data_IF_383393996417
#
_entry.id   IF_383393996417
#
_cell.length_a   1.000
_cell.length_b   1.000
_cell.length_c   1.000
_cell.angle_alpha   90.00
_cell.angle_beta   90.00
_cell.angle_gamma   90.00
#
_symmetry.space_group_name_H-M   'P 1'
#
loop_
_entity.id
_entity.type
_entity.pdbx_description
1 polymer ?
#
# COMPACT_ATOMS: atom_id res chain seq x y z
N UNK A 1 -35.21 7.62 -14.18
CA UNK A 1 -34.80 8.18 -12.67
C UNK A 1 -33.66 9.03 -12.54
N UNK A 2 -33.79 10.36 -12.87
CA UNK A 2 -33.17 10.91 -13.34
C UNK A 2 -31.73 11.22 -12.32
N UNK A 3 -30.66 11.17 -12.58
CA UNK A 3 -29.30 11.46 -11.41
C UNK A 3 -29.85 13.50 -11.50
N UNK A 4 -29.86 14.19 -10.29
CA UNK A 4 -29.79 15.23 -10.78
C UNK A 4 -28.50 15.78 -10.03
N UNK A 5 -27.55 16.25 -10.96
CA UNK A 5 -26.34 16.54 -10.68
C UNK A 5 -26.26 17.35 -9.56
N UNK A 6 -27.37 18.51 -9.62
CA UNK A 6 -27.24 19.32 -8.77
C UNK A 6 -26.84 19.09 -6.65
N UNK A 7 -26.83 17.84 -6.39
CA UNK A 7 -26.90 17.70 -4.84
C UNK A 7 -25.28 16.90 -4.81
N UNK A 8 -24.32 17.57 -5.78
CA UNK A 8 -22.79 17.21 -5.83
C UNK A 8 -21.82 17.95 -5.19
N UNK A 9 -22.56 19.13 -5.29
CA UNK A 9 -22.54 20.77 -4.51
C UNK A 9 -23.10 21.26 -3.85
N UNK A 10 -22.37 21.98 -3.01
CA UNK A 10 -22.60 22.52 -1.42
C UNK A 10 -22.59 21.43 0.09
N UNK A 11 -21.18 20.86 0.06
CA UNK A 11 -20.44 20.47 0.94
C UNK A 11 -19.12 21.47 0.89
N UNK A 12 -18.86 22.27 1.19
CA UNK A 12 -17.80 23.11 1.30
C UNK A 12 -16.58 22.33 2.05
N UNK A 13 -15.70 21.94 1.34
CA UNK A 13 -14.03 21.20 1.33
C UNK A 13 -13.95 21.56 3.27
N UNK A 14 -13.87 20.33 4.04
CA UNK A 14 -13.29 20.84 5.37
C UNK A 14 -11.81 21.48 5.34
N UNK A 15 -11.69 22.41 6.21
CA UNK A 15 -10.24 22.59 6.29
C UNK A 15 -9.35 21.78 6.60
N UNK A 16 -8.02 22.42 6.16
CA UNK A 16 -6.87 21.45 6.50
C UNK A 16 -6.67 20.42 8.03
N UNK A 17 -6.87 19.18 8.34
CA UNK A 17 -6.60 18.74 9.58
C UNK A 17 -5.07 19.17 10.05
N UNK A 18 -5.55 19.30 11.72
CA UNK A 18 -3.58 18.83 12.19
C UNK A 18 -3.67 17.34 12.12
N UNK A 19 -4.55 16.47 12.68
CA UNK A 19 -4.37 15.17 12.89
C UNK A 19 -5.06 14.34 11.70
N UNK A 20 -4.62 13.71 10.86
CA UNK A 20 -5.62 13.02 10.37
C UNK A 20 -5.10 11.17 10.55
N UNK A 21 -6.24 10.31 10.66
CA UNK A 21 -5.36 8.72 10.65
C UNK A 21 -6.08 8.29 9.58
N UNK A 22 -5.15 7.48 8.75
CA UNK A 22 -5.63 6.68 8.07
C UNK A 22 -5.71 5.10 8.26
N UNK A 23 -6.90 4.47 7.66
CA UNK A 23 -7.55 3.32 8.05
C UNK A 23 -6.78 2.61 6.44
N UNK A 24 -5.87 1.95 6.38
CA UNK A 24 -5.75 0.54 5.35
C UNK A 24 -4.97 -0.54 5.97
N UNK A 25 -5.30 -1.92 5.97
CA UNK A 25 -4.51 -2.87 6.53
C UNK A 25 -3.82 -3.94 5.30
N UNK A 26 -4.33 -3.71 3.87
CA UNK A 26 -4.21 -4.64 3.29
C UNK A 26 -4.48 -4.03 1.75
N UNK A 27 -3.80 -4.99 0.43
CA UNK A 27 -2.57 -5.65 0.30
C UNK A 27 -1.57 -4.76 -0.10
N UNK A 28 -0.36 -5.11 -0.13
CA UNK A 28 1.21 -4.17 -0.63
C UNK A 28 0.49 -3.30 -2.01
N UNK A 29 -0.14 -3.76 -2.98
CA UNK A 29 -0.16 -3.09 -4.28
C UNK A 29 -1.19 -1.60 -3.75
N UNK A 30 -2.27 -2.14 -2.96
CA UNK A 30 -3.25 -1.27 -2.26
C UNK A 30 -2.72 -0.11 -1.38
N UNK A 31 -1.47 -0.68 -0.48
CA UNK A 31 -0.77 0.30 0.58
C UNK A 31 0.28 1.52 -0.22
N UNK A 32 0.89 0.54 -1.45
CA UNK A 32 1.86 1.56 -2.22
C UNK A 32 0.67 2.83 -3.20
N UNK A 33 -0.54 2.03 -3.54
CA UNK A 33 -1.28 3.07 -4.39
C UNK A 33 -1.89 4.56 -2.84
N UNK A 34 -2.09 3.66 -1.68
CA UNK A 34 -2.55 4.57 -0.91
C UNK A 34 -1.40 5.48 -0.41
N UNK A 35 -0.25 4.92 -0.23
CA UNK A 35 0.75 5.89 0.03
C UNK A 35 1.17 7.09 -1.02
N UNK A 36 0.89 6.99 -2.16
CA UNK A 36 0.88 7.79 -2.84
C UNK A 36 -0.41 9.09 -2.67
N UNK A 37 -1.59 8.08 -2.05
CA UNK A 37 -2.46 9.58 -2.13
C UNK A 37 -1.98 10.33 -0.51
N UNK A 38 -1.70 9.44 0.04
CA UNK A 38 -1.11 10.40 1.49
C UNK A 38 -0.14 11.05 0.94
N UNK A 39 1.05 10.83 0.36
CA UNK A 39 1.83 11.49 0.02
C UNK A 39 1.06 12.89 -0.84
N UNK A 40 0.14 12.93 -1.95
CA UNK A 40 -0.67 14.01 -2.33
C UNK A 40 -1.05 14.81 -0.87
N UNK A 41 -2.04 14.48 -0.07
CA UNK A 41 -2.29 15.38 1.23
C UNK A 41 -1.47 15.56 1.70
N UNK A 42 0.17 14.80 2.23
CA UNK A 42 1.11 16.09 2.89
C UNK A 42 1.75 16.99 2.32
N UNK A 43 1.56 17.19 0.89
CA UNK A 43 2.13 18.39 0.54
C UNK A 43 1.33 18.97 0.35
N UNK A 44 -0.54 19.05 0.04
CA UNK A 44 -1.61 20.05 0.42
C UNK A 44 -1.79 20.57 1.35
N UNK A 45 -1.33 19.94 2.57
CA UNK A 45 -1.41 19.99 4.19
C UNK A 45 -0.53 19.79 4.71
N UNK A 46 0.76 20.83 4.72
CA UNK A 46 2.47 20.78 5.04
C UNK A 46 2.23 20.36 6.42
N UNK A 47 1.39 20.80 7.54
CA UNK A 47 0.95 20.89 9.02
C UNK A 47 0.21 19.59 9.46
N UNK A 48 0.07 18.81 8.99
CA UNK A 48 -0.99 17.64 9.01
C UNK A 48 -0.27 16.07 9.79
N UNK A 49 -0.14 16.10 10.40
CA UNK A 49 0.25 14.98 11.59
C UNK A 49 -0.89 14.00 10.62
N UNK A 50 0.13 12.57 10.23
CA UNK A 50 -0.84 11.58 9.48
C UNK A 50 -0.59 10.37 10.20
N UNK A 51 -1.53 9.57 10.98
CA UNK A 51 -1.24 8.37 11.62
C UNK A 51 -1.64 7.46 11.09
N UNK A 52 -1.15 6.09 10.54
CA UNK A 52 -1.46 5.26 9.73
C UNK A 52 -2.14 3.58 11.02
N UNK A 53 -2.90 3.11 10.42
CA UNK A 53 -2.91 2.06 10.78
C UNK A 53 -3.20 1.02 9.73
N UNK A 54 -2.31 0.07 9.97
CA UNK A 54 -1.79 -0.98 8.70
C UNK A 54 -1.27 -2.44 9.54
N UNK A 55 -1.33 -3.38 9.12
CA UNK A 55 -1.26 -4.56 9.27
C UNK A 55 0.15 -4.50 9.65
N UNK A 56 0.53 -5.68 11.18
CA UNK A 56 2.34 -5.56 11.28
C UNK A 56 3.04 -6.16 9.34
N UNK A 57 3.05 -6.42 8.95
CA UNK A 57 3.84 -7.18 8.13
C UNK A 57 3.70 -5.85 6.52
N UNK A 58 2.93 -5.01 6.88
CA UNK A 58 3.30 -3.88 5.65
C UNK A 58 3.66 -2.97 7.08
N UNK A 59 3.88 -2.68 7.73
CA UNK A 59 4.12 -1.39 8.98
C UNK A 59 5.73 -0.89 8.54
N UNK A 60 6.48 -1.80 7.81
CA UNK A 60 8.05 -1.09 7.83
C UNK A 60 7.94 -0.16 6.67
N UNK A 61 6.96 -0.53 5.74
CA UNK A 61 6.81 0.00 4.50
C UNK A 61 6.45 1.45 4.59
N UNK A 62 5.40 1.51 5.35
CA UNK A 62 4.76 2.54 5.78
C UNK A 62 5.12 3.28 6.50
N UNK A 63 6.25 3.01 7.51
CA UNK A 63 7.30 3.64 8.16
C UNK A 63 7.97 4.28 7.88
N UNK A 64 9.10 3.72 6.29
CA UNK A 64 9.35 4.47 5.48
C UNK A 64 8.88 5.34 5.13
N UNK A 65 8.15 5.85 5.38
CA UNK A 65 6.97 6.86 4.28
C UNK A 65 7.67 8.12 4.98
N UNK A 66 8.24 9.45 4.69
CA UNK A 66 9.14 10.62 5.36
C UNK A 66 7.49 11.15 6.04
N UNK A 67 6.40 11.17 4.96
CA UNK A 67 5.52 11.92 5.55
C UNK A 67 4.25 11.05 6.50
N UNK A 68 4.44 10.00 6.78
CA UNK A 68 3.91 9.35 7.92
C UNK A 68 4.29 9.34 9.06
N UNK A 69 3.68 10.04 10.02
CA UNK A 69 4.10 10.80 11.56
C UNK A 69 4.28 9.56 12.53
N UNK A 70 3.30 8.49 12.29
CA UNK A 70 2.81 7.32 13.33
C UNK A 70 2.20 6.09 12.59
N UNK A 71 3.08 4.96 12.78
CA UNK A 71 2.26 3.85 12.60
C UNK A 71 1.94 3.01 13.42
N UNK A 72 0.15 2.72 13.44
CA UNK A 72 -0.94 1.52 14.73
C UNK A 72 -0.40 0.24 13.75
N UNK A 73 0.84 -0.73 14.10
CA UNK A 73 0.70 -1.79 13.51
C UNK A 73 -0.24 -2.97 14.34
N UNK A 74 -1.47 -3.54 13.33
CA UNK A 74 -2.53 -4.32 13.39
C UNK A 74 -1.80 -5.36 13.45
N UNK A 75 -1.70 -6.38 14.71
CA UNK A 75 -1.35 -7.81 14.95
C UNK A 75 -2.44 -8.47 14.51
N UNK A 76 -3.15 -8.86 13.54
CA UNK A 76 -3.91 -9.30 12.85
C UNK A 76 -3.98 -11.01 13.38
N UNK A 77 -2.66 -12.17 13.80
CA UNK A 77 -2.62 -12.96 14.29
C UNK A 77 -2.85 -13.54 15.50
N UNK A 78 -2.80 -12.01 16.43
CA UNK A 78 -3.58 -11.98 18.12
C UNK A 78 -4.99 -12.08 17.88
N UNK A 79 -5.76 -12.00 16.45
CA UNK A 79 -6.98 -12.60 16.71
C UNK A 79 -8.08 -11.02 17.48
N UNK A 80 -8.84 -10.98 18.82
CA UNK A 80 -9.63 -10.35 18.99
C UNK A 80 -8.54 -9.60 20.08
N UNK A 81 -7.74 -9.76 20.68
CA UNK A 81 -6.54 -8.98 21.56
C UNK A 81 -6.13 -8.05 20.63
N UNK A 82 -5.81 -8.37 19.55
CA UNK A 82 -4.89 -7.20 18.30
C UNK A 82 -5.85 -6.30 18.36
N UNK A 83 -6.94 -6.62 17.65
CA UNK A 83 -7.96 -5.63 17.61
C UNK A 83 -8.48 -4.87 18.71
N UNK A 84 -8.54 -4.60 19.98
CA UNK A 84 -8.06 -4.13 20.83
C UNK A 84 -6.99 -3.65 21.48
N UNK A 85 -6.03 -4.02 21.03
CA UNK A 85 -4.71 -3.23 21.47
C UNK A 85 -4.55 -2.08 20.08
N UNK A 86 -4.80 -2.12 19.08
CA UNK A 86 -4.95 -0.94 18.61
C UNK A 86 -6.62 0.12 18.80
N UNK A 87 -7.66 -0.79 18.51
CA UNK A 87 -8.58 0.52 19.36
C UNK A 87 -7.71 1.14 20.44
N UNK A 88 -7.34 0.90 21.57
CA UNK A 88 -6.67 1.46 22.77
C UNK A 88 -5.28 2.75 22.05
N UNK A 89 -4.71 2.01 21.19
CA UNK A 89 -3.69 2.71 20.73
C UNK A 89 -4.51 4.35 19.96
N UNK A 90 -5.21 3.65 18.96
CA UNK A 90 -6.81 4.86 18.24
C UNK A 90 -7.09 5.92 19.12
N UNK A 91 -7.50 4.97 20.81
CA UNK A 91 -8.07 5.78 21.19
C UNK A 91 -7.12 6.82 22.23
N UNK A 92 -5.89 6.63 21.85
CA UNK A 92 -5.09 8.07 23.10
C UNK A 92 -5.24 8.93 22.65
N UNK A 93 -5.05 9.12 20.98
CA UNK A 93 -5.16 10.07 20.41
C UNK A 93 -6.21 11.06 19.87
N UNK A 94 -6.27 12.18 19.80
CA UNK A 94 -8.05 13.03 18.98
C UNK A 94 -7.16 13.10 17.45
N UNK A 95 -8.14 12.78 16.33
CA UNK A 95 -8.36 13.03 15.38
C UNK A 95 -9.08 14.37 14.91
N UNK A 96 -8.88 14.97 13.81
CA UNK A 96 -9.65 15.86 13.54
C UNK A 96 -10.47 15.17 11.86
N UNK A 97 -9.66 14.37 11.66
CA UNK A 97 -10.29 13.28 10.29
C UNK A 97 -9.72 11.69 10.41
N UNK A 98 -10.86 10.87 9.75
CA UNK A 98 -10.31 10.02 10.18
C UNK A 98 -10.86 9.24 8.44
N UNK A 99 -9.74 8.68 7.38
CA UNK A 99 -9.65 8.19 6.03
C UNK A 99 -10.14 6.42 6.47
N UNK A 100 -10.56 6.14 6.28
CA UNK A 100 -10.97 4.49 5.99
C UNK A 100 -10.80 4.39 4.59
N UNK A 101 -10.18 3.92 4.16
CA UNK A 101 -9.43 3.61 2.45
C UNK A 101 -9.82 1.91 2.41
N UNK A 102 -10.13 1.38 3.90
CA UNK A 102 -10.30 0.15 3.57
C UNK A 102 -11.57 -0.61 2.77
N UNK A 103 -12.45 0.19 3.89
CA UNK A 103 -14.00 -0.21 4.07
C UNK A 103 -14.48 -1.50 3.89
N UNK A 104 -13.69 -1.98 5.05
CA UNK A 104 -14.09 -3.49 5.28
C UNK A 104 -15.03 -3.14 7.00
N UNK A 105 -15.33 -4.38 7.53
CA UNK A 105 -15.96 -4.56 8.43
C UNK A 105 -15.15 -4.23 9.89
N UNK A 106 -14.14 -4.83 9.80
CA UNK A 106 -12.66 -4.14 10.67
C UNK A 106 -12.59 -3.42 11.11
N UNK A 107 -11.77 -2.73 9.69
CA UNK A 107 -11.32 -1.68 10.00
C UNK A 107 -12.53 -0.53 10.38
N UNK A 108 -14.07 -0.57 9.91
CA UNK A 108 -14.44 -0.08 9.99
C UNK A 108 -14.79 0.12 12.21
N UNK A 109 -14.44 -1.03 12.83
CA UNK A 109 -14.92 -0.66 14.03
C UNK A 109 -13.89 0.32 14.71
N UNK A 110 -12.26 0.01 13.85
CA UNK A 110 -11.39 0.97 14.43
C UNK A 110 -11.74 2.55 14.54
N UNK A 111 -12.24 2.43 13.24
CA UNK A 111 -12.80 4.23 12.67
C UNK A 111 -13.58 4.43 13.31
N UNK A 112 -14.57 3.86 13.96
CA UNK A 112 -15.93 3.81 14.89
C UNK A 112 -15.50 4.26 16.01
N UNK A 113 -14.53 3.95 16.40
CA UNK A 113 -13.48 3.84 18.04
C UNK A 113 -12.47 5.08 17.78
N UNK A 114 -12.19 5.62 16.65
CA UNK A 114 -11.63 6.79 16.50
C UNK A 114 -12.25 7.71 17.23
N UNK A 115 -11.29 9.09 18.27
CA UNK A 115 -12.33 10.24 18.65
C UNK A 115 -11.72 10.82 17.71
N UNK A 116 -12.96 11.30 16.68
CA UNK A 116 -13.25 12.05 15.51
C UNK A 116 -14.35 12.58 15.25
N UNK A 117 -14.60 14.19 15.30
CA UNK A 117 -15.39 14.62 14.07
C UNK A 117 -16.06 14.40 12.79
N UNK A 118 -14.63 13.85 12.77
CA UNK A 118 -14.93 13.38 10.66
C UNK A 118 -14.43 11.99 10.49
N UNK A 119 -15.21 11.20 10.55
CA UNK A 119 -14.99 10.02 9.76
C UNK A 119 -15.20 9.15 8.50
N UNK A 120 -14.35 9.20 7.84
CA UNK A 120 -14.99 9.44 6.22
C UNK A 120 -14.59 7.90 6.03
N UNK A 121 -15.80 7.02 4.69
CA UNK A 121 -15.36 5.96 4.14
C UNK A 121 -16.11 5.87 3.24
N UNK A 122 -16.19 4.41 2.15
CA UNK A 122 -17.11 4.48 0.84
C UNK A 122 -18.13 3.54 1.37
N UNK A 123 -19.23 4.28 0.97
CA UNK A 123 -20.46 3.85 0.93
C UNK A 123 -20.66 2.04 0.57
N UNK A 124 -20.44 1.16 1.51
CA UNK A 124 -21.29 -0.30 1.52
C UNK A 124 -22.50 -0.53 1.20
N UNK A 125 -23.03 -0.98 0.38
CA UNK A 125 -24.17 -1.56 -0.13
C UNK A 125 -25.21 -2.69 1.32
N UNK A 126 -24.01 -2.70 2.19
CA UNK A 126 -24.69 -4.05 3.23
C UNK A 126 -24.06 -3.34 4.55
N UNK A 127 -24.75 -3.21 5.98
CA UNK A 127 -24.64 -3.58 6.99
C UNK A 127 -24.14 -2.24 7.78
N UNK A 128 -23.89 -2.83 9.17
CA UNK A 128 -23.60 -1.79 10.35
C UNK A 128 -22.56 -0.82 10.19
N UNK A 129 -21.65 -1.09 8.93
CA UNK A 129 -20.69 0.10 8.67
C UNK A 129 -21.09 0.93 8.47
N UNK A 130 -22.16 1.60 8.15
CA UNK A 130 -22.66 2.95 7.37
C UNK A 130 -22.57 3.50 9.12
N UNK A 131 -22.80 3.31 9.90
CA UNK A 131 -22.82 3.90 11.65
C UNK A 131 -21.12 4.41 12.01
N UNK A 132 -19.98 3.43 11.12
CA UNK A 132 -18.71 3.89 11.74
C UNK A 132 -18.20 5.47 10.93
N UNK A 133 -18.80 5.40 9.43
CA UNK A 133 -18.74 6.66 9.02
C UNK A 133 -19.73 7.63 8.82
N UNK A 134 -19.69 8.91 9.00
CA UNK A 134 -20.56 10.47 8.98
C UNK A 134 -19.97 11.22 8.00
N UNK A 135 -19.12 10.64 6.60
CA UNK A 135 -19.16 11.48 5.27
C UNK A 135 -18.44 10.44 4.32
N UNK A 136 -19.85 9.94 3.70
CA UNK A 136 -19.45 9.30 2.81
C UNK A 136 -18.10 9.74 1.56
N UNK A 137 -17.45 9.15 1.03
CA UNK A 137 -16.89 9.16 0.08
C UNK A 137 -17.49 8.35 -1.49
N UNK A 138 -17.81 9.34 -2.57
CA UNK A 138 -18.29 8.49 -3.70
C UNK A 138 -17.42 7.87 -4.62
N UNK A 139 -18.42 7.02 -5.20
CA UNK A 139 -17.41 5.89 -6.04
C UNK A 139 -17.38 6.74 -7.36
N UNK A 140 -15.60 6.27 -8.35
CA UNK A 140 -15.72 7.43 -9.10
C UNK A 140 -16.80 6.90 -10.91
N UNK A 141 -16.77 8.32 -10.90
CA UNK A 141 -18.04 8.08 -12.56
C UNK A 141 -17.76 6.84 -13.44
N UNK A 142 -18.62 6.55 -14.46
CA UNK A 142 -18.70 5.43 -15.17
C UNK A 142 -19.19 3.95 -14.73
N UNK A 143 -19.00 2.74 -15.82
CA UNK A 143 -19.12 1.90 -15.25
C UNK A 143 -18.55 0.95 -14.67
N UNK A 144 -18.37 0.37 -13.46
CA UNK A 144 -17.50 -0.67 -13.01
C UNK A 144 -17.28 -1.96 -13.79
N UNK A 145 -15.79 -2.78 -13.62
CA UNK A 145 -14.65 -1.99 -12.63
C UNK A 145 -14.02 -1.22 -12.86
N UNK A 146 -13.69 -0.16 -11.29
CA UNK A 146 -12.57 0.89 -11.43
C UNK A 146 -11.65 0.65 -10.89
N UNK A 147 -10.55 1.53 -11.69
CA UNK A 147 -8.87 1.17 -11.34
C UNK A 147 -9.09 1.37 -9.76
N UNK A 148 -8.62 1.35 -8.93
CA UNK A 148 -8.12 1.29 -7.69
C UNK A 148 -7.52 2.62 -7.55
N UNK A 149 -6.70 3.32 -7.73
CA UNK A 149 -6.39 3.82 -7.91
C UNK A 149 -7.30 5.51 -8.20
N UNK A 150 -8.12 5.00 -8.99
CA UNK A 150 -9.24 6.47 -9.30
C UNK A 150 -10.29 6.12 -7.95
N UNK A 151 -10.43 4.75 -7.36
CA UNK A 151 -11.56 5.12 -6.45
C UNK A 151 -10.61 5.51 -4.97
N UNK A 152 -9.39 5.57 -4.57
CA UNK A 152 -8.47 6.30 -3.51
C UNK A 152 -8.20 7.40 -3.82
N UNK A 153 -8.34 8.26 -5.34
CA UNK A 153 -8.18 9.94 -5.75
C UNK A 153 -9.69 10.21 -5.21
N UNK A 154 -10.81 9.49 -5.06
CA UNK A 154 -12.20 10.25 -4.57
C UNK A 154 -11.80 10.76 -3.30
N UNK A 155 -11.00 10.25 -2.10
CA UNK A 155 -10.57 11.13 -1.02
C UNK A 155 -9.99 12.11 -0.87
N UNK A 156 -9.33 12.66 -2.30
CA UNK A 156 -8.73 13.55 -2.49
C UNK A 156 -9.44 14.83 -2.71
N UNK A 157 -10.52 13.91 -4.24
CA UNK A 157 -11.69 14.81 -4.26
C UNK A 157 -12.63 15.29 -3.63
N UNK A 158 -12.96 14.58 -3.04
CA UNK A 158 -13.76 14.65 -1.68
C UNK A 158 -13.22 15.80 -0.35
N UNK A 159 -12.24 15.89 -0.60
CA UNK A 159 -11.42 16.62 0.53
C UNK A 159 -10.87 18.48 -0.50
N UNK A 160 -11.24 18.64 -1.54
CA UNK A 160 -10.75 20.01 -2.30
C UNK A 160 -9.12 19.92 -2.57
N UNK A 161 -9.23 18.52 -2.62
CA UNK A 161 -7.48 18.57 -3.02
C UNK A 161 -7.37 17.84 -4.58
N UNK A 162 -5.89 18.61 -5.11
CA UNK A 162 -5.46 18.00 -6.15
C UNK A 162 -5.23 16.24 -6.60
N UNK A 163 -6.15 15.49 -7.40
CA UNK A 163 -6.28 14.28 -7.54
C UNK A 163 -4.47 13.80 -7.83
N UNK A 164 -3.66 14.76 -8.81
CA UNK A 164 -2.18 14.19 -9.11
C UNK A 164 -1.94 13.43 -8.30
N UNK A 165 -1.02 12.37 -8.79
CA UNK A 165 -0.56 11.56 -8.28
C UNK A 165 1.29 11.56 -8.31
N UNK A 166 1.76 12.27 -7.25
CA UNK A 166 3.38 12.44 -7.48
C UNK A 166 3.79 10.92 -7.34
N UNK A 167 5.32 10.79 -8.45
CA UNK A 167 5.86 10.20 -9.02
C UNK A 167 7.65 10.34 -8.52
N UNK A 168 8.46 10.13 -8.07
CA UNK A 168 8.57 8.61 -7.55
C UNK A 168 8.00 8.86 -5.75
N UNK A 169 7.47 7.81 -5.41
CA UNK A 169 6.91 7.81 -3.65
C UNK A 169 8.48 7.49 -3.23
N UNK A 170 8.57 8.82 -2.31
CA UNK A 170 9.82 8.99 -1.69
C UNK A 170 9.71 8.11 -0.24
N UNK A 171 10.63 6.42 -0.22
CA UNK A 171 10.74 6.02 0.80
C UNK A 171 11.93 6.09 1.72
N UNK A 172 11.98 6.55 3.29
CA UNK A 172 13.51 6.18 4.41
C UNK A 172 14.01 5.00 3.46
N UNK A 173 15.02 4.47 3.74
CA UNK A 173 15.76 3.04 3.76
C UNK A 173 15.25 2.34 5.26
N UNK A 174 14.62 1.54 4.67
CA UNK A 174 13.57 0.64 5.44
C UNK A 174 15.21 -0.40 6.35
N UNK A 175 15.27 0.45 7.83
CA UNK A 175 16.01 -0.53 8.28
C UNK A 175 14.87 -1.78 9.27
N UNK A 176 14.82 -2.50 8.25
CA UNK A 176 14.43 -4.21 8.17
C UNK A 176 14.43 -4.48 10.04
N UNK A 177 13.21 -4.19 11.10
CA UNK A 177 13.76 -4.04 12.75
C UNK A 177 13.61 -5.98 12.43
N UNK A 178 14.64 -6.87 12.32
CA UNK A 178 14.39 -8.08 12.42
C UNK A 178 15.39 -8.96 11.72
N UNK A 179 16.00 -9.87 12.47
CA UNK A 179 17.15 -10.62 11.65
C UNK A 179 16.35 -10.56 10.15
N UNK A 180 16.71 -9.67 9.36
CA UNK A 180 17.05 -10.23 8.07
C UNK A 180 18.83 -10.57 7.57
N UNK A 181 18.82 -11.90 7.80
CA UNK A 181 20.49 -12.44 7.21
C UNK A 181 20.98 -11.13 6.07
N UNK A 182 21.88 -10.33 6.42
CA UNK A 182 22.18 -9.32 5.28
C UNK A 182 23.06 -10.06 4.29
N UNK A 183 23.08 -11.47 4.25
CA UNK A 183 23.56 -12.35 2.85
C UNK A 183 22.61 -11.49 1.40
N UNK A 184 21.86 -10.75 1.72
CA UNK A 184 20.99 -10.08 0.34
C UNK A 184 22.03 -8.74 0.39
N UNK A 185 22.61 -8.10 1.12
CA UNK A 185 23.32 -7.39 0.58
C UNK A 185 25.05 -7.79 0.17
N UNK A 186 25.83 -8.26 0.38
CA UNK A 186 26.49 -8.92 -0.88
C UNK A 186 25.85 -9.13 -1.87
N UNK A 187 25.25 -9.26 -2.34
CA UNK A 187 24.81 -9.50 -3.79
C UNK A 187 24.11 -7.96 -3.95
N UNK A 188 24.11 -6.81 -3.93
CA UNK A 188 23.65 -5.86 -4.56
C UNK A 188 25.25 -4.88 -4.15
N UNK A 189 26.15 -5.60 -3.07
CA UNK A 189 27.09 -4.36 -3.11
C UNK A 189 28.61 -4.62 -3.30
N UNK A 190 28.85 -5.94 -3.87
CA UNK A 190 30.45 -6.79 -3.70
C UNK A 190 30.34 -6.68 -5.31
N UNK A 191 30.05 -6.24 -6.08
CA UNK A 191 29.47 -6.47 -7.75
C UNK A 191 30.46 -5.26 -7.99
N UNK A 192 32.01 -5.21 -8.60
CA UNK A 192 32.35 -4.36 -9.38
C UNK A 192 31.93 -4.08 -10.69
N UNK A 193 30.82 -4.95 -10.97
CA UNK A 193 30.01 -4.07 -12.67
C UNK A 193 29.32 -4.10 -12.56
N UNK A 194 28.98 -3.32 -11.15
CA UNK A 194 27.52 -2.28 -10.85
C UNK A 194 27.02 -1.20 -12.67
N UNK A 195 27.86 -0.85 -12.74
CA UNK A 195 28.15 0.18 -13.60
C UNK A 195 27.57 -0.41 -15.46
N UNK A 196 28.10 -1.71 -15.77
CA UNK A 196 27.68 -2.15 -16.92
C UNK A 196 27.29 -3.68 -17.49
N UNK A 197 26.34 -4.26 -16.44
CA UNK A 197 25.93 -5.32 -16.54
C UNK A 197 24.26 -5.27 -16.08
N UNK A 198 23.34 -5.54 -17.08
CA UNK A 198 22.55 -5.13 -16.87
C UNK A 198 21.13 -6.25 -15.60
N UNK A 199 20.45 -5.75 -15.05
CA UNK A 199 19.96 -6.50 -13.87
C UNK A 199 18.47 -6.64 -13.91
N UNK A 200 17.98 -7.64 -13.97
CA UNK A 200 16.81 -8.26 -13.94
C UNK A 200 16.01 -8.35 -12.76
N UNK A 201 14.73 -8.00 -12.33
CA UNK A 201 14.15 -8.61 -10.87
C UNK A 201 12.97 -8.97 -11.40
N UNK A 202 12.77 -10.61 -11.05
CA UNK A 202 11.41 -11.16 -11.45
C UNK A 202 10.91 -11.32 -9.84
N UNK A 203 9.06 -11.04 -9.83
CA UNK A 203 8.64 -11.69 -9.29
C UNK A 203 7.92 -12.58 -9.80
N UNK A 204 7.60 -13.79 -8.69
CA UNK A 204 7.70 -15.48 -9.46
C UNK A 204 6.51 -15.32 -8.62
N UNK A 205 5.78 -14.97 -7.62
CA UNK A 205 5.00 -15.85 -6.46
C UNK A 205 3.66 -14.80 -6.83
N UNK A 206 2.62 -15.18 -6.80
CA UNK A 206 1.15 -14.93 -6.50
C UNK A 206 0.25 -15.64 -5.51
N UNK A 207 -0.36 -15.14 -4.94
CA UNK A 207 -1.48 -15.53 -3.95
C UNK A 207 -2.50 -16.37 -4.83
N UNK A 208 -2.82 -16.13 -5.72
CA UNK A 208 -3.53 -17.01 -6.53
C UNK A 208 -2.92 -17.96 -7.45
N UNK A 209 -3.10 -19.30 -7.37
CA UNK A 209 -2.31 -20.47 -7.90
C UNK A 209 -2.48 -20.47 -9.72
N UNK A 210 -3.90 -19.65 -10.14
CA UNK A 210 -3.92 -19.75 -11.74
C UNK A 210 -2.88 -18.61 -12.14
N UNK A 211 -2.49 -17.48 -11.25
CA UNK A 211 -1.38 -16.21 -11.48
C UNK A 211 -0.55 -16.72 -11.57
N UNK A 212 0.14 -17.88 -10.80
CA UNK A 212 1.63 -18.11 -11.36
C UNK A 212 1.69 -18.60 -12.67
N UNK A 213 2.89 -18.12 -13.46
CA UNK A 213 3.77 -18.05 -14.92
C UNK A 213 4.49 -19.22 -13.84
N UNK A 214 4.84 -20.49 -14.77
CA UNK A 214 5.89 -21.58 -14.59
C UNK A 214 7.10 -20.69 -15.48
N UNK A 215 7.02 -20.35 -16.53
CA UNK A 215 8.26 -19.70 -17.31
C UNK A 215 9.22 -19.25 -17.21
N UNK A 216 9.22 -19.06 -15.94
CA UNK A 216 10.58 -18.41 -15.02
C UNK A 216 12.15 -18.62 -15.68
N UNK A 217 12.20 -20.00 -15.56
CA UNK A 217 13.33 -20.77 -16.10
C UNK A 217 13.54 -20.71 -17.36
N UNK A 218 13.15 -21.12 -18.25
CA UNK A 218 13.03 -20.56 -19.53
C UNK A 218 13.41 -19.06 -20.24
N UNK A 219 12.66 -18.41 -19.47
CA UNK A 219 13.28 -16.52 -19.40
C UNK A 219 14.71 -16.53 -18.94
N UNK A 220 14.87 -16.88 -17.89
CA UNK A 220 16.38 -16.58 -17.26
C UNK A 220 17.16 -17.08 -18.10
N UNK A 221 17.17 -18.30 -18.75
CA UNK A 221 18.05 -18.65 -19.47
C UNK A 221 17.88 -17.78 -21.05
N UNK A 222 16.67 -17.50 -21.72
CA UNK A 222 16.90 -16.46 -22.44
C UNK A 222 17.34 -15.56 -22.43
N UNK A 223 17.20 -14.78 -20.81
CA UNK A 223 17.84 -13.62 -20.92
C UNK A 223 19.73 -13.61 -21.07
N UNK A 224 20.06 -14.98 -20.31
CA UNK A 224 21.47 -15.09 -20.31
C UNK A 224 21.95 -15.43 -21.63
N UNK A 225 21.26 -16.08 -22.40
CA UNK A 225 21.39 -15.75 -24.20
C UNK A 225 22.08 -14.45 -24.45
N UNK A 226 21.09 -13.95 -24.36
CA UNK A 226 21.04 -12.43 -24.91
C UNK A 226 21.74 -11.64 -24.05
N UNK A 227 21.93 -11.50 -22.65
CA UNK A 227 22.65 -10.45 -22.00
C UNK A 227 23.83 -11.44 -21.28
N UNK A 228 24.50 -12.38 -21.73
CA UNK A 228 25.51 -12.77 -20.75
C UNK A 228 26.22 -12.74 -19.68
N UNK A 229 26.24 -11.34 -19.45
CA UNK A 229 26.69 -10.84 -18.70
C UNK A 229 25.84 -10.11 -17.59
N UNK A 230 24.47 -10.71 -17.83
CA UNK A 230 23.44 -9.86 -16.98
C UNK A 230 23.10 -10.47 -15.77
N UNK A 231 22.26 -10.31 -14.65
CA UNK A 231 22.15 -10.88 -13.05
C UNK A 231 20.62 -11.05 -13.21
N UNK A 232 20.35 -12.06 -12.84
CA UNK A 232 18.88 -12.02 -13.07
C UNK A 232 18.48 -12.66 -10.78
N UNK A 233 17.33 -11.93 -10.74
CA UNK A 233 16.85 -12.16 -9.57
C UNK A 233 15.26 -12.57 -9.39
N UNK A 234 14.98 -13.67 -8.81
CA UNK A 234 13.67 -14.39 -8.48
C UNK A 234 13.59 -14.24 -7.27
N UNK A 235 12.56 -13.10 -6.67
CA UNK A 235 11.89 -12.90 -5.66
C UNK A 235 10.50 -13.65 -5.44
N UNK A 236 10.79 -14.36 -4.26
CA UNK A 236 9.67 -15.24 -4.19
C UNK A 236 9.30 -14.61 -2.67
N UNK A 237 7.72 -15.69 -2.54
CA UNK A 237 7.43 -15.50 -0.73
C UNK A 237 8.34 -16.84 -0.40
N UNK A 238 8.29 -17.71 -1.21
CA UNK A 238 8.58 -19.24 -0.89
C UNK A 238 10.58 -19.02 -1.21
N UNK A 239 11.54 -20.30 -0.61
CA UNK A 239 12.89 -19.86 -1.46
C UNK A 239 12.50 -21.09 -2.46
N UNK A 240 13.02 -20.34 -3.48
CA UNK A 240 13.32 -21.40 -4.69
C UNK A 240 14.51 -22.64 -4.53
N UNK A 241 14.13 -23.97 -5.10
CA UNK A 241 15.23 -24.58 -4.95
C UNK A 241 16.85 -23.77 -5.70
N UNK A 242 17.89 -23.87 -5.15
CA UNK A 242 18.89 -23.13 -5.68
C UNK A 242 18.94 -23.80 -7.50
N UNK A 243 19.62 -22.56 -7.83
CA UNK A 243 19.63 -22.50 -9.73
C UNK A 243 20.61 -24.04 -9.91
N UNK A 244 20.37 -24.75 -10.87
CA UNK A 244 21.47 -25.52 -11.32
C UNK A 244 22.95 -24.70 -11.48
N UNK A 245 24.18 -25.20 -11.12
CA UNK A 245 25.36 -24.78 -11.49
C UNK A 245 24.94 -24.61 -13.30
N UNK A 246 25.91 -23.26 -13.63
CA UNK A 246 25.69 -23.08 -14.85
C UNK A 246 26.54 -24.00 -15.63
N UNK A 247 25.43 -24.58 -16.55
CA UNK A 247 25.90 -25.24 -17.40
C UNK A 247 26.54 -24.52 -18.34
N UNK A 248 27.78 -24.93 -18.79
CA UNK A 248 28.68 -24.26 -19.76
C UNK A 248 27.64 -24.60 -20.95
N UNK A 249 27.50 -23.51 -21.55
CA UNK A 249 26.76 -23.22 -22.98
C UNK A 249 27.29 -24.30 -23.95
N UNK A 250 26.84 -25.32 -23.80
CA UNK A 250 26.81 -26.38 -24.98
C UNK A 250 26.07 -25.57 -26.13
N UNK A 251 26.05 -25.93 -26.94
CA UNK A 251 25.17 -25.46 -28.63
C UNK A 251 24.03 -25.69 -28.47
N UNK A 252 22.61 -25.03 -28.60
CA UNK A 252 21.59 -25.98 -28.60
C UNK A 252 21.75 -25.74 -30.04
N UNK A 253 20.72 -27.04 -30.41
CA UNK A 253 20.89 -27.92 -31.46
C UNK A 253 20.10 -26.63 -32.71
#
# INVERSE_FOLDING_TARGET
MTHDPAQSLLIAPPPPPRNLLVVRLTALGDIVQSLQIIQSVARQWPGCRITWVVRDTFAPLVEAAPFVHHVIAYRRKAGWRGLLETIRQIRRERFDMVWDMHGLIRPAFMTLAARSPQKWGRKSSKGLRGLSYNRFVPTPAGPPPHHAMTVHQQFLSTAGLDTTIDIPLPLKPISLTGQLDDDWKPFFNNDSKRDSSPLFVMFTDSSAANKMWNGYEALTRLIWVNYPDSRVVWCGLKPLPPPPPRCAAGPLP
#
